data_IF_819587730282
#
_entry.id   IF_819587730282
#
_cell.length_a   1.000
_cell.length_b   1.000
_cell.length_c   1.000
_cell.angle_alpha   90.00
_cell.angle_beta   90.00
_cell.angle_gamma   90.00
#
_symmetry.space_group_name_H-M   'P 1'
#
loop_
_entity.id
_entity.type
_entity.pdbx_description
1 polymer ?
#
# COMPACT_ATOMS: atom_id res chain seq x y z
N UNK A 1 -17.24 -9.78 -13.48
CA UNK A 1 -16.41 -9.71 -12.24
C UNK A 1 -15.44 -9.05 -12.58
N UNK A 2 -15.43 -7.64 -11.82
CA UNK A 2 -14.70 -6.63 -11.45
C UNK A 2 -13.02 -6.86 -10.72
N UNK A 3 -12.10 -6.59 -11.67
CA UNK A 3 -10.83 -6.90 -11.50
C UNK A 3 -9.96 -5.67 -10.52
N UNK A 4 -9.22 -5.57 -9.21
CA UNK A 4 -9.04 -4.39 -8.92
C UNK A 4 -7.93 -4.44 -8.16
N UNK A 5 -6.82 -3.94 -8.69
CA UNK A 5 -5.57 -3.86 -8.61
C UNK A 5 -4.84 -2.40 -7.33
N UNK A 6 -4.70 -2.39 -6.55
CA UNK A 6 -4.12 -1.56 -5.59
C UNK A 6 -2.66 -1.22 -5.59
N UNK A 7 -1.83 -0.85 -6.18
CA UNK A 7 -0.37 -0.96 -5.93
C UNK A 7 0.16 0.44 -5.72
N UNK A 8 0.92 0.34 -4.40
CA UNK A 8 0.93 1.48 -3.66
C UNK A 8 2.65 0.74 -3.00
N UNK A 9 3.34 2.60 -2.87
CA UNK A 9 3.92 2.76 -1.96
C UNK A 9 3.93 3.34 -1.36
N UNK A 10 4.62 3.66 0.48
CA UNK A 10 4.08 4.44 1.51
C UNK A 10 5.47 4.00 2.40
N UNK A 11 6.49 5.50 2.26
CA UNK A 11 7.18 5.54 3.33
C UNK A 11 6.25 5.31 5.04
N UNK A 12 6.11 6.14 4.90
CA UNK A 12 5.57 6.29 6.98
C UNK A 12 4.35 6.04 6.89
N UNK A 13 3.60 4.85 6.26
CA UNK A 13 2.43 4.41 6.97
C UNK A 13 1.29 5.25 6.11
N UNK A 14 1.18 6.15 5.79
CA UNK A 14 -0.13 7.50 5.36
C UNK A 14 -0.74 6.45 3.96
N UNK A 15 0.01 6.20 3.32
CA UNK A 15 -0.80 5.19 1.87
C UNK A 15 -0.96 4.46 2.06
N UNK A 16 -0.18 3.22 3.04
CA UNK A 16 -0.76 1.41 3.51
C UNK A 16 -2.15 1.97 3.91
N UNK A 17 -2.38 3.19 4.79
CA UNK A 17 -3.92 3.09 5.42
C UNK A 17 -4.64 3.33 3.95
N UNK A 18 -4.01 4.09 3.28
CA UNK A 18 -5.51 4.43 2.13
C UNK A 18 -5.51 3.36 1.34
N UNK A 19 -4.30 2.26 1.06
CA UNK A 19 -4.29 1.56 0.35
C UNK A 19 -5.51 0.32 0.69
N UNK A 20 -5.33 0.02 1.73
CA UNK A 20 -6.31 -0.62 2.50
C UNK A 20 -7.52 -0.24 2.76
N UNK A 21 -7.74 0.86 2.82
CA UNK A 21 -9.04 1.64 2.73
C UNK A 21 -9.87 1.51 1.24
N UNK A 22 -8.99 1.62 -0.10
CA UNK A 22 -9.14 0.94 -1.11
C UNK A 22 -9.84 0.04 -1.82
N UNK A 23 -8.71 -0.98 -0.92
CA UNK A 23 -8.72 -2.37 -1.21
C UNK A 23 -10.50 -2.96 -0.40
N UNK A 24 -10.50 -2.75 1.23
CA UNK A 24 -11.37 -2.95 1.65
C UNK A 24 -13.28 -2.31 0.94
N UNK A 25 -12.94 -1.05 0.55
CA UNK A 25 -14.41 -0.73 -0.05
C UNK A 25 -14.28 -1.11 -1.58
N UNK A 26 -13.32 -1.48 -2.62
CA UNK A 26 -13.57 -2.43 -3.42
C UNK A 26 -14.14 -3.55 -3.37
N UNK A 27 -13.35 -4.22 -1.89
CA UNK A 27 -14.05 -5.89 -2.02
C UNK A 27 -15.61 -6.05 -1.38
N UNK A 28 -15.80 -5.06 -0.87
CA UNK A 28 -17.45 -4.31 -0.33
C UNK A 28 -17.98 -4.39 -1.65
N UNK A 29 -17.84 -3.35 -2.44
CA UNK A 29 -18.36 -3.48 -3.59
C UNK A 29 -18.57 -4.47 -4.55
N UNK A 30 -17.98 -5.71 -4.06
CA UNK A 30 -17.98 -7.42 -4.70
C UNK A 30 -16.59 -7.19 -6.14
N UNK A 31 -15.65 -6.53 -5.81
CA UNK A 31 -14.08 -6.98 -7.25
C UNK A 31 -13.84 -8.07 -6.09
N UNK A 32 -12.42 -8.41 -7.51
CA UNK A 32 -11.78 -9.11 -6.82
C UNK A 32 -10.60 -8.46 -6.96
N UNK A 33 -9.59 -8.61 -5.35
CA UNK A 33 -8.80 -8.00 -5.53
C UNK A 33 -7.40 -7.70 -5.14
N UNK A 34 -6.74 -7.26 -5.66
CA UNK A 34 -5.03 -7.62 -5.77
C UNK A 34 -4.63 -6.47 -4.99
N UNK A 35 -4.09 -6.45 -3.66
CA UNK A 35 -3.41 -5.72 -3.20
C UNK A 35 -1.79 -5.77 -3.31
N UNK A 36 -0.69 -4.59 -3.47
CA UNK A 36 0.52 -4.96 -3.56
C UNK A 36 1.00 -3.81 -3.60
N UNK A 37 1.99 -3.79 -2.08
CA UNK A 37 3.10 -3.32 -1.88
C UNK A 37 4.51 -2.64 -2.94
N UNK A 38 4.59 -2.09 -3.36
CA UNK A 38 6.06 -1.90 -3.71
C UNK A 38 7.74 -1.71 -3.03
N UNK A 39 8.54 -2.52 -3.65
CA UNK A 39 9.61 -2.54 -2.72
C UNK A 39 10.41 -1.31 -2.01
N UNK A 40 10.48 -1.14 -1.12
CA UNK A 40 11.67 0.24 -0.96
C UNK A 40 13.25 0.07 -1.70
N UNK A 41 13.38 1.09 -2.65
CA UNK A 41 14.44 1.97 -3.03
C UNK A 41 15.44 2.30 -2.63
N UNK A 42 14.65 2.78 -1.07
CA UNK A 42 16.09 4.03 -0.46
C UNK A 42 17.08 2.76 0.22
N UNK A 43 18.33 3.09 0.79
CA UNK A 43 19.13 2.33 1.46
C UNK A 43 18.56 2.01 2.83
N UNK A 44 18.52 0.57 3.52
CA UNK A 44 18.18 0.56 4.62
C UNK A 44 18.91 1.54 5.64
N UNK A 45 20.20 1.85 5.68
CA UNK A 45 20.76 2.73 6.49
C UNK A 45 19.92 4.58 6.71
N UNK A 46 19.69 4.35 5.38
CA UNK A 46 18.55 5.83 5.37
C UNK A 46 16.82 6.03 5.87
N UNK A 47 16.54 4.37 5.89
CA UNK A 47 15.30 4.05 6.19
C UNK A 47 15.41 3.85 8.01
N UNK A 48 16.54 3.48 8.60
CA UNK A 48 16.76 3.14 9.89
C UNK A 48 17.10 4.60 10.63
N UNK A 49 17.43 5.37 9.60
CA UNK A 49 18.22 6.66 10.24
C UNK A 49 16.86 8.11 10.51
N UNK A 50 15.71 7.64 9.91
CA UNK A 50 14.55 8.18 9.81
C UNK A 50 13.46 7.32 10.58
N UNK A 51 13.48 8.19 11.87
CA UNK A 51 12.21 7.90 12.98
C UNK A 51 10.53 7.56 12.71
N UNK A 52 10.20 8.95 11.58
CA UNK A 52 8.90 8.28 10.58
C UNK A 52 8.90 7.41 9.56
N UNK A 53 9.81 6.89 9.33
CA UNK A 53 9.82 5.80 8.07
C UNK A 53 9.16 4.62 8.27
#
# INVERSE_FOLDING_TARGET
>A
MTRFAVIYYSSTGSVHDLAEAYAAGAEEAGAEVRLRRVAELVPHEIVEANEAW
#
